data_IF_206994593361
#
_entry.id   IF_206994593361
#
_cell.length_a   1.000
_cell.length_b   1.000
_cell.length_c   1.000
_cell.angle_alpha   90.00
_cell.angle_beta   90.00
_cell.angle_gamma   90.00
#
_symmetry.space_group_name_H-M   'P 1'
#
loop_
_entity.id
_entity.type
_entity.pdbx_description
1 polymer ?
#
# COMPACT_ATOMS: atom_id res chain seq x y z
N UNK A 1 -13.09 -22.63 10.79
CA UNK A 1 -12.23 -21.85 11.52
C UNK A 1 -11.14 -22.44 11.96
N UNK A 2 -11.19 -23.63 12.79
CA UNK A 2 -9.66 -23.73 13.05
C UNK A 2 -8.95 -24.37 12.05
N UNK A 3 -8.89 -24.73 11.13
CA UNK A 3 -7.67 -25.05 9.64
C UNK A 3 -6.75 -23.36 9.69
N UNK A 4 -7.31 -22.51 9.63
CA UNK A 4 -6.68 -21.14 9.60
C UNK A 4 -5.93 -20.55 10.92
N UNK A 5 -6.42 -20.48 11.86
CA UNK A 5 -5.71 -20.83 13.23
C UNK A 5 -4.62 -21.56 13.76
N UNK A 6 -4.95 -22.64 13.12
CA UNK A 6 -3.55 -24.01 12.94
C UNK A 6 -2.12 -23.59 12.21
N UNK A 7 -2.91 -22.83 10.99
CA UNK A 7 -1.89 -22.26 10.32
C UNK A 7 -1.44 -20.64 10.61
N UNK A 8 -2.21 -20.21 11.11
CA UNK A 8 -1.58 -19.31 11.78
C UNK A 8 -0.03 -19.18 12.38
N UNK A 9 -0.67 -20.30 13.16
CA UNK A 9 0.02 -20.74 14.84
C UNK A 9 1.51 -21.37 14.10
N UNK A 10 1.52 -21.96 12.61
CA UNK A 10 2.49 -22.07 11.99
C UNK A 10 3.09 -21.73 11.25
N UNK A 11 3.42 -20.32 11.12
CA UNK A 11 3.84 -19.24 10.54
C UNK A 11 5.48 -19.10 11.27
N UNK A 12 6.68 -18.93 10.25
CA UNK A 12 7.33 -18.94 10.40
C UNK A 12 7.50 -16.93 10.41
N UNK A 13 8.90 -16.81 11.00
CA UNK A 13 8.87 -15.28 11.90
C UNK A 13 8.86 -14.57 10.14
N UNK A 14 9.67 -15.21 9.11
CA UNK A 14 9.52 -14.39 7.98
C UNK A 14 7.83 -14.34 7.39
N UNK A 15 7.46 -15.51 6.92
CA UNK A 15 6.00 -15.50 6.57
C UNK A 15 5.06 -14.26 7.18
N UNK A 16 5.42 -14.22 8.83
CA UNK A 16 4.38 -13.05 9.65
C UNK A 16 4.59 -12.04 9.02
N UNK A 17 5.51 -11.74 8.58
CA UNK A 17 6.62 -10.03 8.49
C UNK A 17 5.88 -10.07 6.89
N UNK A 18 5.75 -10.57 6.31
CA UNK A 18 5.22 -10.73 4.88
C UNK A 18 3.78 -10.16 5.10
N UNK A 19 2.93 -11.16 6.11
CA UNK A 19 1.30 -11.10 6.42
C UNK A 19 1.23 -9.87 6.71
N UNK A 20 2.03 -8.88 7.93
CA UNK A 20 1.96 -8.00 8.47
C UNK A 20 1.99 -6.57 7.23
N UNK A 21 2.89 -6.74 7.18
CA UNK A 21 3.30 -5.97 5.28
C UNK A 21 2.21 -6.01 4.45
N UNK A 22 1.44 -6.87 4.45
CA UNK A 22 0.24 -7.10 3.26
C UNK A 22 -0.34 -6.56 3.81
N UNK A 23 -0.69 -6.36 5.13
CA UNK A 23 -2.10 -5.85 5.93
C UNK A 23 -1.96 -4.62 6.12
N UNK A 24 -0.63 -4.14 6.28
CA UNK A 24 -0.16 -2.57 6.98
C UNK A 24 -0.50 -2.02 5.07
N UNK A 25 -0.34 -2.74 4.36
CA UNK A 25 -0.28 -2.02 3.05
C UNK A 25 -1.26 -1.65 2.88
N UNK A 26 -2.21 -2.35 2.56
CA UNK A 26 -4.14 -2.83 2.67
C UNK A 26 -5.01 -1.88 3.45
N UNK A 27 -4.33 -1.50 4.95
CA UNK A 27 -4.84 -0.49 5.50
C UNK A 27 -4.18 0.85 5.56
N UNK A 28 -3.38 1.24 5.37
CA UNK A 28 -2.79 2.52 5.16
C UNK A 28 -3.29 2.72 4.09
N UNK A 29 -3.33 2.07 2.92
CA UNK A 29 -3.57 2.26 1.17
C UNK A 29 -4.61 2.68 1.03
N UNK A 30 -5.72 1.94 2.07
CA UNK A 30 -7.24 1.89 2.18
C UNK A 30 -7.22 3.22 2.98
N UNK A 31 -6.75 3.47 3.82
CA UNK A 31 -7.45 4.85 4.61
C UNK A 31 -6.98 6.25 4.16
N UNK A 32 -5.53 6.04 3.35
CA UNK A 32 -5.31 7.24 2.59
C UNK A 32 -6.10 7.80 1.48
N UNK A 33 -6.42 6.38 0.64
CA UNK A 33 -6.85 6.33 -0.80
C UNK A 33 -8.74 7.14 -0.47
N UNK A 34 -9.12 6.26 0.73
CA UNK A 34 -10.67 6.78 0.94
C UNK A 34 -10.91 8.59 1.31
N UNK A 35 -9.85 9.06 2.42
CA UNK A 35 -9.71 9.95 2.45
C UNK A 35 -9.51 11.16 1.55
N UNK A 36 -9.19 10.45 0.57
CA UNK A 36 -8.30 11.57 -0.50
C UNK A 36 -9.80 11.33 -1.57
N UNK A 37 -10.50 10.08 -1.93
CA UNK A 37 -11.77 10.66 -2.36
C UNK A 37 -12.91 11.00 -2.03
N UNK A 38 -13.22 10.95 -0.22
CA UNK A 38 -14.30 11.43 0.68
C UNK A 38 -14.12 13.03 0.18
N UNK A 39 -12.45 13.50 0.58
CA UNK A 39 -12.51 15.15 0.04
C UNK A 39 -12.95 15.73 -0.92
N UNK A 40 -12.03 15.02 -1.77
CA UNK A 40 -11.79 15.41 -3.40
C UNK A 40 -13.45 15.31 -3.94
N UNK A 41 -14.35 13.83 -3.78
CA UNK A 41 -15.27 14.01 -4.54
C UNK A 41 -16.61 14.86 -4.05
N UNK A 42 -16.23 15.32 -2.50
CA UNK A 42 -17.14 16.45 -1.84
C UNK A 42 -16.95 17.88 -2.30
N UNK A 43 -15.34 18.14 -2.74
CA UNK A 43 -14.67 19.61 -3.04
C UNK A 43 -15.32 19.43 -4.45
N UNK A 44 -14.93 18.84 -4.89
CA UNK A 44 -14.60 18.97 -6.39
C UNK A 44 -15.90 18.45 -7.50
N UNK A 45 -16.93 19.06 -8.12
CA UNK A 45 -18.07 18.61 -9.18
C UNK A 45 -17.29 18.58 -10.55
N UNK A 46 -17.61 17.58 -11.36
CA UNK A 46 -17.16 17.40 -13.08
C UNK A 46 -16.34 16.10 -12.58
N UNK A 47 -16.98 15.71 -14.35
CA UNK A 47 -16.46 14.09 -14.46
C UNK A 47 -14.96 14.15 -14.81
N UNK A 48 -14.06 14.87 -15.23
CA UNK A 48 -12.89 14.95 -15.62
C UNK A 48 -12.22 15.20 -13.84
N UNK A 49 -12.44 15.98 -13.34
CA UNK A 49 -11.90 16.32 -11.59
C UNK A 49 -11.82 14.85 -10.96
N UNK A 50 -12.82 14.36 -10.96
CA UNK A 50 -13.63 13.08 -10.09
C UNK A 50 -12.76 12.10 -10.64
N UNK A 51 -12.24 12.37 -12.17
CA UNK A 51 -11.44 11.12 -12.73
C UNK A 51 -9.91 11.28 -11.77
N UNK A 52 -9.41 12.42 -12.19
CA UNK A 52 -8.29 13.19 -11.93
C UNK A 52 -8.16 12.64 -9.90
N UNK A 53 -9.28 12.87 -9.44
CA UNK A 53 -9.03 12.64 -7.88
C UNK A 53 -8.94 11.22 -7.34
N UNK A 54 -9.67 10.17 -8.88
CA UNK A 54 -9.43 8.39 -8.32
C UNK A 54 -8.14 8.27 -9.08
N UNK A 55 -7.28 8.83 -9.95
CA UNK A 55 -5.99 8.69 -10.18
C UNK A 55 -5.03 9.10 -8.89
N UNK A 56 -5.19 10.05 -8.58
CA UNK A 56 -4.52 10.53 -7.09
C UNK A 56 -4.94 9.79 -6.23
N UNK A 57 -5.59 9.15 -5.87
CA UNK A 57 -6.39 8.25 -4.67
C UNK A 57 -5.60 6.87 -5.09
N UNK A 58 -5.64 6.34 -6.27
CA UNK A 58 -4.47 4.57 -6.62
C UNK A 58 -3.24 5.22 -6.62
N UNK A 59 -2.83 6.54 -6.54
CA UNK A 59 -1.72 6.50 -7.32
C UNK A 59 -0.78 6.46 -5.51
N UNK A 60 -2.14 7.23 -4.20
CA UNK A 60 -1.72 7.62 -2.93
C UNK A 60 -1.81 5.92 -2.20
N UNK A 61 -2.53 5.35 -2.75
CA UNK A 61 -2.54 3.74 -2.49
C UNK A 61 -1.24 2.95 -2.74
N UNK A 62 -1.30 3.10 -3.58
CA UNK A 62 0.49 2.76 -4.51
C UNK A 62 1.64 3.16 -3.47
N UNK A 63 1.91 4.69 -3.56
CA UNK A 63 2.63 5.18 -2.59
C UNK A 63 2.62 4.57 -1.12
N UNK A 64 1.80 4.12 -0.51
CA UNK A 64 1.88 3.80 0.87
C UNK A 64 2.24 2.16 0.66
N UNK A 65 1.80 1.31 -0.13
CA UNK A 65 2.42 0.25 -0.47
C UNK A 65 3.76 0.11 -0.29
N UNK A 66 4.28 0.85 -1.35
CA UNK A 66 5.88 0.93 -2.05
C UNK A 66 6.30 1.36 -0.30
N UNK A 67 5.81 2.18 0.32
CA UNK A 67 6.39 2.68 1.91
C UNK A 67 6.23 1.84 2.59
N UNK A 68 5.51 0.79 3.03
CA UNK A 68 5.46 0.18 3.98
C UNK A 68 6.17 -1.49 3.68
N UNK A 69 6.66 -1.79 2.35
CA UNK A 69 7.25 -2.48 2.16
C UNK A 69 8.86 -2.01 2.28
N UNK A 70 9.28 -0.53 1.68
CA UNK A 70 10.30 0.11 2.03
C UNK A 70 11.36 -0.10 3.54
N UNK A 71 10.00 0.09 4.61
CA UNK A 71 10.19 0.51 5.94
C UNK A 71 10.59 -1.57 6.40
N UNK A 72 9.99 -2.13 5.66
CA UNK A 72 10.08 -3.63 6.51
C UNK A 72 10.83 -4.57 5.73
N UNK A 73 11.08 -3.85 4.54
CA UNK A 73 11.95 -5.20 3.62
C UNK A 73 13.21 -4.64 4.07
N UNK A 74 14.14 -4.63 3.99
CA UNK A 74 15.87 -4.16 3.41
C UNK A 74 15.96 -4.09 2.07
N UNK A 75 15.49 -5.86 1.22
CA UNK A 75 15.73 -6.41 -0.16
C UNK A 75 15.00 -5.41 -0.92
N UNK A 76 13.61 -4.64 -0.39
CA UNK A 76 12.91 -3.71 -1.39
C UNK A 76 13.69 -2.45 -1.44
N UNK A 77 14.37 -2.08 -0.57
CA UNK A 77 15.56 -0.82 -0.62
C UNK A 77 15.98 -0.67 -1.96
N UNK A 78 17.21 -2.00 -1.64
CA UNK A 78 17.75 -2.36 -2.78
C UNK A 78 17.33 -2.59 -3.86
N UNK A 79 16.41 -2.86 -4.87
CA UNK A 79 15.43 -3.30 -5.92
C UNK A 79 14.32 -1.12 -6.05
N UNK A 80 14.39 -0.79 -5.08
CA UNK A 80 14.17 1.16 -5.41
C UNK A 80 15.43 1.78 -6.05
N UNK A 81 16.30 1.06 -5.18
CA UNK A 81 17.97 2.11 -4.89
C UNK A 81 18.05 1.09 -6.90
N UNK A 82 17.91 0.46 -7.25
CA UNK A 82 18.68 -0.24 -8.57
C UNK A 82 17.65 0.82 -9.69
N UNK A 83 16.44 0.95 -9.54
CA UNK A 83 15.29 1.48 -10.28
C UNK A 83 15.86 2.97 -10.42
N UNK A 84 15.68 3.73 -9.32
CA UNK A 84 16.23 5.20 -9.32
C UNK A 84 17.60 5.53 -9.75
N UNK A 85 18.25 4.68 -9.54
CA UNK A 85 19.89 4.60 -9.72
C UNK A 85 20.71 4.06 -11.27
N UNK A 86 19.54 4.03 -11.71
CA UNK A 86 20.03 3.49 -13.05
C UNK A 86 19.42 5.04 -14.31
N UNK A 87 19.06 5.77 -13.65
CA UNK A 87 19.34 7.29 -14.20
C UNK A 87 19.91 8.36 -13.92
N UNK A 88 21.52 7.85 -13.91
CA UNK A 88 22.80 7.84 -14.20
C UNK A 88 23.15 8.22 -15.91
#
# INVERSE_FOLDING_TARGET
>A
MKKWRQWLENLSAEETLWLTAVFLSAMLGTMVSSAILQWGLSTYHGVVAKLVICLLATSAYGGAVISVFYVLFPETRLALKRIFSHKK
#
